data_IF_054628861437
#
_entry.id   IF_054628861437
#
_cell.length_a   1.000
_cell.length_b   1.000
_cell.length_c   1.000
_cell.angle_alpha   90.00
_cell.angle_beta   90.00
_cell.angle_gamma   90.00
#
_symmetry.space_group_name_H-M   'P 1'
#
loop_
_entity.id
_entity.type
_entity.pdbx_description
1 polymer ?
#
# COMPACT_ATOMS: atom_id res chain seq x y z
N UNK A 1 7.71 19.55 -5.03
CA UNK A 1 6.41 18.44 -4.36
C UNK A 1 7.42 17.68 -4.98
N UNK A 2 7.32 16.08 -4.41
CA UNK A 2 7.77 14.80 -4.43
C UNK A 2 7.06 14.32 -5.49
N UNK A 3 7.74 14.03 -6.36
CA UNK A 3 7.27 12.85 -7.67
C UNK A 3 7.18 11.38 -7.20
N UNK A 4 6.01 10.81 -7.63
CA UNK A 4 6.00 9.41 -7.53
C UNK A 4 7.23 8.46 -7.65
N UNK A 5 7.97 8.79 -8.76
CA UNK A 5 9.57 8.25 -8.05
C UNK A 5 10.34 8.70 -7.55
N UNK A 6 10.26 9.83 -6.88
CA UNK A 6 10.87 9.61 -5.09
C UNK A 6 10.43 9.07 -4.20
N UNK A 7 9.18 8.99 -3.97
CA UNK A 7 8.47 8.33 -3.13
C UNK A 7 9.06 6.80 -3.01
N UNK A 8 8.54 6.24 -4.58
CA UNK A 8 8.60 5.04 -5.12
C UNK A 8 10.49 4.19 -4.91
N UNK A 9 11.32 5.35 -5.10
CA UNK A 9 12.91 5.02 -5.23
C UNK A 9 12.87 4.76 -3.55
N UNK A 10 12.31 5.76 -2.15
CA UNK A 10 12.67 5.38 -0.89
C UNK A 10 11.89 4.41 -0.34
N UNK A 11 10.79 4.32 -0.79
CA UNK A 11 9.77 2.37 -0.47
C UNK A 11 11.13 1.55 -0.92
N UNK A 12 11.32 1.71 -2.01
CA UNK A 12 12.33 0.77 -2.41
C UNK A 12 13.82 0.22 -1.76
N UNK A 13 14.40 1.44 -1.41
CA UNK A 13 15.47 1.50 -0.43
C UNK A 13 15.30 0.55 0.97
N UNK A 14 13.92 1.44 1.89
CA UNK A 14 13.91 0.95 2.52
C UNK A 14 13.18 -0.68 2.65
N UNK A 15 12.52 -1.25 1.54
CA UNK A 15 12.85 -2.68 1.61
C UNK A 15 13.63 -3.51 1.33
N UNK A 16 14.31 -3.23 0.37
CA UNK A 16 15.68 -3.65 0.35
C UNK A 16 16.55 -3.71 1.38
N UNK A 17 16.96 -2.60 2.24
CA UNK A 17 17.98 -2.65 3.56
C UNK A 17 17.12 -3.32 4.82
N UNK A 18 15.60 -2.62 5.17
CA UNK A 18 15.18 -3.40 5.89
C UNK A 18 14.60 -5.01 6.11
N UNK A 19 14.16 -5.24 4.68
CA UNK A 19 13.21 -6.19 4.55
C UNK A 19 11.94 -6.35 5.42
N UNK A 20 11.18 -5.36 5.48
CA UNK A 20 9.87 -5.27 6.60
C UNK A 20 9.22 -6.42 6.08
N UNK A 21 8.35 -6.89 7.08
CA UNK A 21 7.02 -7.66 6.88
C UNK A 21 5.81 -6.76 6.18
N UNK A 22 5.89 -5.55 6.19
CA UNK A 22 4.74 -4.25 5.44
C UNK A 22 5.62 -2.97 5.61
N UNK A 23 5.51 -2.52 4.81
CA UNK A 23 5.85 -1.27 4.64
C UNK A 23 4.41 -0.32 3.83
N UNK A 24 4.59 1.10 4.63
CA UNK A 24 3.37 2.28 3.27
C UNK A 24 3.95 3.52 3.56
N UNK A 25 3.30 4.09 2.43
CA UNK A 25 3.73 5.73 2.49
C UNK A 25 2.31 6.36 2.47
N UNK A 26 1.93 6.92 3.74
CA UNK A 26 0.28 7.43 3.82
C UNK A 26 0.37 8.87 5.08
N UNK A 27 -0.55 9.22 5.00
CA UNK A 27 -1.11 10.49 5.94
C UNK A 27 -1.72 10.08 7.03
N UNK A 28 -1.76 10.53 8.37
CA UNK A 28 -2.69 10.65 9.47
C UNK A 28 -4.05 9.90 8.60
N UNK A 29 -4.78 10.94 7.66
CA UNK A 29 -5.83 10.77 7.64
C UNK A 29 -6.57 9.26 7.23
N UNK A 30 -5.11 8.84 5.90
CA UNK A 30 -5.19 7.33 5.46
C UNK A 30 -5.55 6.23 6.22
N UNK A 31 -4.54 6.28 7.63
CA UNK A 31 -5.09 5.74 8.95
C UNK A 31 -6.28 5.79 9.49
N UNK A 32 -6.60 7.13 9.44
CA UNK A 32 -8.10 7.12 10.18
C UNK A 32 -9.11 6.32 9.21
N UNK A 33 -9.07 6.89 8.28
CA UNK A 33 -10.10 5.88 7.29
C UNK A 33 -10.59 4.46 7.00
N UNK A 34 -9.36 4.33 7.61
CA UNK A 34 -9.61 2.42 7.35
C UNK A 34 -9.99 1.89 8.75
N UNK A 35 -10.05 2.73 9.87
CA UNK A 35 -10.50 1.82 10.84
C UNK A 35 -9.84 0.38 11.63
N UNK A 36 -8.87 0.35 11.28
CA UNK A 36 -7.42 -0.67 11.33
C UNK A 36 -7.83 -1.11 12.69
N UNK A 37 -7.50 -2.45 13.10
CA UNK A 37 -6.66 -2.96 14.01
C UNK A 37 -5.26 -2.88 13.96
N UNK A 38 -4.57 -3.39 15.43
CA UNK A 38 -2.81 -3.06 15.67
C UNK A 38 -2.44 -4.63 14.65
N UNK A 39 -3.39 -5.36 14.66
CA UNK A 39 -2.42 -6.07 13.47
C UNK A 39 -2.63 -6.85 11.59
N UNK A 40 -3.22 -5.46 11.52
CA UNK A 40 -3.65 -5.54 9.67
C UNK A 40 -2.59 -4.06 9.28
N UNK A 41 -2.77 -4.63 8.04
CA UNK A 41 -1.77 -3.87 7.38
C UNK A 41 -2.42 -2.27 7.15
N UNK A 42 -1.92 -1.46 7.62
CA UNK A 42 -2.16 -0.51 7.30
C UNK A 42 -1.71 0.21 5.90
N UNK A 43 -2.93 0.67 4.92
CA UNK A 43 -2.83 0.73 3.67
C UNK A 43 -2.30 2.15 3.10
N UNK A 44 -1.51 2.49 2.51
CA UNK A 44 -0.97 3.80 2.06
C UNK A 44 -1.26 3.89 0.61
N UNK A 45 -0.54 5.62 0.12
CA UNK A 45 -0.70 5.69 -1.37
C UNK A 45 0.16 4.51 -2.02
N UNK A 46 1.63 4.14 -1.40
CA UNK A 46 2.40 3.22 -1.79
C UNK A 46 1.95 1.83 -0.52
N UNK A 47 1.82 0.83 -0.57
CA UNK A 47 1.97 -0.36 0.27
C UNK A 47 2.96 -1.54 0.18
N UNK A 48 3.28 -1.80 0.59
CA UNK A 48 4.16 -3.12 0.30
C UNK A 48 3.87 -4.15 1.33
N UNK A 49 3.91 -5.13 0.63
CA UNK A 49 2.97 -6.55 1.40
C UNK A 49 4.40 -7.66 1.11
N UNK A 50 4.86 -8.21 2.25
CA UNK A 50 5.99 -9.52 1.77
C UNK A 50 5.35 -10.71 1.11
N UNK A 51 6.08 -11.21 0.66
CA UNK A 51 5.54 -12.97 -0.28
C UNK A 51 4.81 -13.56 1.07
N UNK A 52 3.77 -14.13 0.65
CA UNK A 52 3.06 -15.36 1.58
C UNK A 52 1.86 -14.69 2.36
N UNK A 53 1.24 -13.03 1.81
CA UNK A 53 0.30 -12.86 2.55
C UNK A 53 -0.36 -12.72 1.16
N UNK A 54 -1.81 -13.29 1.41
CA UNK A 54 -3.12 -13.52 0.20
C UNK A 54 -2.97 -11.87 -0.02
N UNK A 55 -3.37 -11.45 -1.11
CA UNK A 55 -4.13 -10.23 -2.43
C UNK A 55 -5.14 -11.14 -3.05
N UNK A 56 -6.34 -10.43 -2.74
CA UNK A 56 -7.67 -10.90 -4.02
C UNK A 56 -7.19 -9.83 -4.76
N UNK A 57 -6.71 -9.85 -5.84
CA UNK A 57 -6.62 -9.19 -7.40
C UNK A 57 -7.74 -8.96 -8.08
N UNK A 58 -8.62 -10.03 -7.69
CA UNK A 58 -9.83 -9.28 -8.24
C UNK A 58 -10.83 -7.66 -7.71
N UNK A 59 -10.46 -7.77 -6.39
CA UNK A 59 -10.86 -6.44 -5.50
C UNK A 59 -9.82 -5.52 -5.72
N UNK A 60 -9.13 -5.26 -6.64
CA UNK A 60 -8.04 -4.51 -6.28
C UNK A 60 -9.15 -2.79 -7.09
N UNK A 61 -8.42 -1.82 -6.87
CA UNK A 61 -9.08 -0.61 -7.76
C UNK A 61 -8.35 -0.73 -8.86
N UNK A 62 -8.81 -0.27 -9.76
CA UNK A 62 -8.32 0.00 -11.73
C UNK A 62 -6.85 0.84 -11.48
N UNK A 63 -6.77 2.08 -10.44
CA UNK A 63 -5.74 2.68 -10.20
C UNK A 63 -4.77 2.08 -9.80
N UNK A 64 -4.33 0.62 -8.90
CA UNK A 64 -4.19 -0.11 -8.35
C UNK A 64 -2.57 -0.06 -9.43
N UNK A 65 -1.35 0.03 -9.49
CA UNK A 65 -0.50 -0.44 -10.09
C UNK A 65 0.59 -1.47 -8.95
N UNK A 66 0.67 -2.71 -9.07
CA UNK A 66 1.35 -3.81 -8.87
C UNK A 66 2.77 -3.83 -9.48
N UNK A 67 4.00 -3.89 -8.45
CA UNK A 67 5.11 -3.92 -9.05
C UNK A 67 5.43 -5.33 -8.07
N UNK A 68 5.81 -6.56 -8.77
CA UNK A 68 6.21 -8.04 -8.04
C UNK A 68 8.14 -7.40 -8.10
N UNK A 69 8.29 -7.54 -6.30
CA UNK A 69 9.21 -7.60 -5.87
C UNK A 69 10.15 -8.98 -5.30
N UNK A 70 11.06 -9.49 -5.31
CA UNK A 70 11.68 -10.57 -5.46
C UNK A 70 11.41 -11.49 -3.70
N UNK A 71 11.14 -10.26 -2.61
CA UNK A 71 10.49 -10.52 -1.55
C UNK A 71 8.78 -10.29 -0.95
N UNK A 72 8.23 -10.23 -2.21
CA UNK A 72 6.73 -9.19 -2.15
C UNK A 72 6.18 -8.25 -3.16
N UNK A 73 4.95 -7.67 -3.10
CA UNK A 73 4.46 -7.04 -3.36
C UNK A 73 4.60 -5.53 -3.42
N UNK A 74 4.77 -4.41 -4.18
CA UNK A 74 4.52 -3.12 -3.72
C UNK A 74 3.18 -2.70 -4.79
N UNK A 75 2.10 -2.17 -3.86
CA UNK A 75 0.90 -1.53 -4.67
C UNK A 75 0.99 -0.19 -4.51
N UNK A 76 0.94 0.56 -5.32
CA UNK A 76 0.58 1.87 -5.40
C UNK A 76 -0.69 2.44 -6.03
N UNK A 77 -1.35 3.61 -5.66
CA UNK A 77 -2.33 3.84 -5.56
C UNK A 77 -2.43 5.62 -6.46
N UNK A 78 -2.57 5.35 -7.43
CA UNK A 78 -2.18 6.51 -8.61
C UNK A 78 -0.90 7.38 -8.27
N UNK A 79 -0.84 8.45 -8.77
CA UNK A 79 0.98 9.30 -9.00
C UNK A 79 1.02 10.51 -8.18
N UNK A 80 -0.38 10.52 -7.07
CA UNK A 80 -0.56 11.83 -5.95
C UNK A 80 -0.04 10.98 -4.95
N UNK A 81 0.83 10.72 -4.17
CA UNK A 81 0.65 10.94 -2.71
C UNK A 81 0.24 11.33 -1.47
N UNK A 82 -0.70 12.47 -2.04
CA UNK A 82 -1.45 13.49 -0.95
C UNK A 82 -3.34 13.21 -1.34
N UNK A 83 -3.28 12.87 -2.67
CA UNK A 83 -4.35 13.35 -2.99
C UNK A 83 -4.80 11.63 -3.49
N UNK A 84 -4.70 10.18 -2.22
CA UNK A 84 -5.45 9.21 -2.98
C UNK A 84 -6.71 9.33 -2.42
N UNK A 85 -7.43 8.28 -3.45
CA UNK A 85 -9.02 7.88 -3.36
C UNK A 85 -9.37 7.25 -2.02
N UNK A 86 -9.88 7.87 -0.74
CA UNK A 86 -10.42 6.75 0.99
C UNK A 86 -10.85 5.12 0.28
N UNK A 87 -11.78 5.40 -0.91
CA UNK A 87 -12.08 4.29 -1.67
C UNK A 87 -11.22 3.23 -1.95
N UNK A 88 -10.59 3.77 -2.90
CA UNK A 88 -8.99 3.00 -3.38
C UNK A 88 -8.14 2.37 -2.04
N UNK A 89 -8.11 2.85 -0.97
CA UNK A 89 -7.41 2.56 0.16
C UNK A 89 -8.73 1.02 0.35
N UNK A 90 -9.61 1.47 0.61
CA UNK A 90 -10.59 0.48 1.52
C UNK A 90 -10.50 -0.53 0.87
N UNK A 91 -10.46 -0.44 -0.99
CA UNK A 91 -10.72 -1.61 -1.44
C UNK A 91 -9.31 -2.32 -1.67
N UNK A 92 -8.50 -2.18 -1.37
CA UNK A 92 -6.79 -2.67 -0.64
C UNK A 92 -6.96 -3.38 0.33
N UNK A 93 -7.48 -2.65 1.61
CA UNK A 93 -8.32 -3.76 2.79
C UNK A 93 -8.93 -4.97 2.55
N UNK A 94 -9.98 -4.41 1.58
CA UNK A 94 -11.03 -5.66 1.11
C UNK A 94 -9.94 -6.71 0.38
N UNK A 95 -9.21 -6.22 -0.41
CA UNK A 95 -8.53 -7.22 -1.36
C UNK A 95 -7.52 -8.28 0.01
N UNK A 96 -7.05 -7.78 1.19
CA UNK A 96 -6.30 -7.99 2.02
C UNK A 96 -7.08 -9.06 2.74
N UNK A 97 -8.80 -9.07 2.90
CA UNK A 97 -9.65 -9.78 3.47
C UNK A 97 -10.09 -9.03 4.94
N UNK A 98 -9.51 -7.88 5.18
CA UNK A 98 -9.42 -7.25 6.08
C UNK A 98 -11.35 -6.79 6.00
N UNK A 99 -11.75 -6.17 7.12
CA UNK A 99 -13.25 -5.73 7.29
C UNK A 99 -13.47 -4.22 6.93
N UNK A 100 -13.59 -3.64 6.28
CA UNK A 100 -14.18 -2.29 5.69
C UNK A 100 -15.74 -1.51 5.81
#
# INVERSE_FOLDING_TARGET
MLTARVGDAIMKAIIEHWSPESARWGTREYRNAQGNEVSEIEVGWETYIQSGIDLDHSKLPVVAVLEELPNGTLIRLGEKPLNVNFDDILAVREALGYPV
#
